data_IF_817996211733
#
_entry.id   IF_817996211733
#
_cell.length_a   1.000
_cell.length_b   1.000
_cell.length_c   1.000
_cell.angle_alpha   90.00
_cell.angle_beta   90.00
_cell.angle_gamma   90.00
#
_symmetry.space_group_name_H-M   'P 1'
#
loop_
_entity.id
_entity.type
_entity.pdbx_description
1 polymer ?
#
# COMPACT_ATOMS: atom_id res chain seq x y z
N UNK A 1 50.66 -55.54 30.91
CA UNK A 1 50.91 -53.97 31.40
C UNK A 1 51.57 -53.26 29.95
N UNK A 2 50.45 -53.17 28.88
CA UNK A 2 51.34 -51.70 27.95
C UNK A 2 50.45 -50.60 27.87
N UNK A 3 51.64 -49.48 28.13
CA UNK A 3 50.92 -48.28 28.41
C UNK A 3 51.23 -47.90 27.01
N UNK A 4 49.89 -47.20 26.41
CA UNK A 4 49.57 -46.87 25.13
C UNK A 4 49.73 -45.26 25.15
N UNK A 5 50.84 -45.09 24.64
CA UNK A 5 51.29 -43.39 25.03
C UNK A 5 50.67 -42.43 23.65
N UNK A 6 49.28 -41.59 23.93
CA UNK A 6 49.00 -41.08 23.06
C UNK A 6 49.72 -39.46 22.77
N UNK A 7 50.45 -39.66 21.87
CA UNK A 7 51.09 -38.32 20.97
C UNK A 7 49.84 -37.48 20.71
N UNK A 8 49.96 -36.29 21.37
CA UNK A 8 48.69 -35.02 21.15
C UNK A 8 49.73 -34.46 20.27
N UNK A 9 49.29 -34.06 18.84
CA UNK A 9 49.45 -33.60 17.64
C UNK A 9 49.53 -31.96 17.99
N UNK A 10 50.06 -30.91 17.84
CA UNK A 10 49.98 -29.71 17.64
C UNK A 10 49.35 -28.98 17.33
N UNK A 11 47.87 -28.16 17.70
CA UNK A 11 47.26 -27.68 17.47
C UNK A 11 47.59 -26.32 16.65
N UNK A 12 47.54 -26.55 15.20
CA UNK A 12 48.03 -25.53 14.51
C UNK A 12 47.66 -23.86 14.73
N UNK A 13 48.55 -22.98 14.92
CA UNK A 13 47.61 -21.96 15.64
C UNK A 13 46.93 -20.78 13.89
N UNK A 14 45.88 -20.85 14.63
CA UNK A 14 45.66 -20.04 12.95
C UNK A 14 46.25 -18.73 12.24
N UNK A 15 46.40 -18.79 11.26
CA UNK A 15 47.43 -18.23 10.37
C UNK A 15 46.18 -16.29 10.16
N UNK A 16 46.83 -15.44 11.20
CA UNK A 16 46.72 -14.01 10.86
C UNK A 16 46.05 -13.45 9.48
N UNK A 17 46.16 -13.90 8.41
CA UNK A 17 45.50 -13.50 6.96
C UNK A 17 44.36 -13.74 7.02
N UNK A 18 43.39 -14.90 7.95
CA UNK A 18 41.92 -14.95 7.90
C UNK A 18 41.40 -14.26 8.46
N UNK A 19 41.96 -12.54 9.18
CA UNK A 19 41.31 -12.16 10.26
C UNK A 19 40.96 -10.53 9.46
N UNK A 20 41.16 -10.33 8.30
CA UNK A 20 41.02 -9.45 7.98
C UNK A 20 39.63 -9.52 6.13
N UNK A 21 38.76 -10.06 6.38
CA UNK A 21 37.71 -9.45 5.53
C UNK A 21 37.21 -8.40 6.04
N UNK A 22 37.61 -6.94 5.65
CA UNK A 22 36.73 -5.67 5.54
C UNK A 22 35.38 -6.05 5.45
N UNK A 23 34.66 -5.29 6.05
CA UNK A 23 33.27 -5.17 5.75
C UNK A 23 33.19 -4.58 4.64
N UNK A 24 32.39 -5.87 3.59
CA UNK A 24 32.42 -5.26 2.39
C UNK A 24 31.63 -4.09 2.11
N UNK A 25 32.43 -3.22 1.38
CA UNK A 25 31.61 -2.41 0.97
C UNK A 25 30.12 -2.52 0.61
N UNK A 26 29.63 -1.77 1.09
CA UNK A 26 27.89 -1.82 0.41
C UNK A 26 28.30 -1.42 -1.36
N UNK A 27 28.61 -2.12 -1.94
CA UNK A 27 29.38 -1.79 -3.05
C UNK A 27 27.50 -1.82 -4.00
N UNK A 28 27.96 -0.29 -4.80
CA UNK A 28 26.92 0.59 -5.10
C UNK A 28 26.30 -1.16 -6.17
N UNK A 29 24.90 -1.71 -5.60
CA UNK A 29 24.08 -2.50 -6.57
C UNK A 29 23.98 -2.08 -7.68
N UNK A 30 24.58 -2.50 -8.59
CA UNK A 30 23.94 -1.77 -10.33
C UNK A 30 22.37 -1.74 -10.00
N UNK A 31 22.00 -0.80 -10.71
CA UNK A 31 20.54 -0.66 -11.02
C UNK A 31 19.83 -1.95 -11.53
N UNK A 32 20.59 -2.86 -12.53
CA UNK A 32 19.64 -4.18 -12.92
C UNK A 32 19.91 -4.83 -11.98
N UNK A 33 20.75 -5.35 -11.06
CA UNK A 33 20.94 -6.26 -10.06
C UNK A 33 19.91 -6.08 -8.84
N UNK A 34 19.21 -4.48 -8.41
CA UNK A 34 18.73 -3.87 -7.88
C UNK A 34 17.00 -4.29 -8.71
N UNK A 35 16.75 -4.54 -9.77
CA UNK A 35 15.84 -4.38 -10.16
C UNK A 35 15.35 -6.15 -10.34
N UNK A 36 16.62 -7.24 -10.39
CA UNK A 36 16.35 -8.49 -10.17
C UNK A 36 15.76 -8.97 -9.31
N UNK A 37 16.58 -7.92 -8.13
CA UNK A 37 16.16 -8.56 -6.70
C UNK A 37 14.68 -8.03 -5.54
N UNK A 38 14.54 -6.99 -6.61
CA UNK A 38 13.22 -6.64 -5.91
C UNK A 38 12.32 -7.28 -7.16
N UNK A 39 12.32 -7.71 -8.47
CA UNK A 39 11.22 -8.61 -8.92
C UNK A 39 11.55 -10.48 -8.38
N UNK A 40 12.27 -11.05 -8.10
CA UNK A 40 12.61 -11.90 -7.18
C UNK A 40 12.05 -11.91 -6.01
N UNK A 41 12.01 -11.30 -4.89
CA UNK A 41 11.39 -11.10 -3.90
C UNK A 41 9.86 -10.77 -4.18
N UNK A 42 9.49 -9.46 -4.90
CA UNK A 42 8.10 -9.54 -5.10
C UNK A 42 7.58 -10.67 -5.50
N UNK A 43 7.96 -11.63 -6.55
CA UNK A 43 7.44 -12.95 -6.67
C UNK A 43 7.31 -14.23 -5.60
N UNK A 44 8.44 -14.00 -4.92
CA UNK A 44 8.26 -14.77 -3.46
C UNK A 44 7.27 -13.83 -2.62
N UNK A 45 6.55 -12.83 -2.66
CA UNK A 45 6.09 -12.43 -1.53
C UNK A 45 4.58 -12.54 -2.39
N UNK A 46 4.24 -12.50 -3.71
CA UNK A 46 3.04 -12.59 -4.55
C UNK A 46 2.52 -14.38 -4.16
N UNK A 47 3.86 -15.06 -3.94
CA UNK A 47 3.18 -16.45 -4.39
C UNK A 47 3.02 -16.52 -2.58
N UNK A 48 3.55 -16.10 -1.54
CA UNK A 48 2.61 -16.01 -0.38
C UNK A 48 1.65 -15.09 -0.13
N UNK A 49 0.79 -14.43 -0.72
CA UNK A 49 -0.27 -13.87 -1.02
C UNK A 49 -1.42 -15.26 -1.29
N UNK A 50 -0.81 -15.83 -2.46
CA UNK A 50 -1.49 -17.09 -3.46
C UNK A 50 -1.74 -18.11 -2.07
N UNK A 51 -0.54 -18.16 -1.35
CA UNK A 51 -1.08 -19.41 0.10
C UNK A 51 -1.12 -19.06 1.29
N UNK A 52 -1.96 -17.27 1.25
CA UNK A 52 -2.75 -17.20 2.57
C UNK A 52 -4.30 -16.42 2.21
N UNK A 53 -5.02 -17.63 1.49
CA UNK A 53 -6.40 -17.47 1.51
C UNK A 53 -7.24 -16.40 2.54
N UNK A 54 -6.66 -15.88 3.36
CA UNK A 54 -7.09 -15.13 3.54
C UNK A 54 -6.91 -13.60 3.21
N UNK A 55 -5.89 -13.25 3.00
CA UNK A 55 -5.97 -11.56 2.63
C UNK A 55 -6.44 -11.70 1.15
N UNK A 56 -6.20 -12.91 0.24
CA UNK A 56 -7.12 -13.21 -1.11
C UNK A 56 -8.63 -13.02 -0.77
N UNK A 57 -9.24 -13.48 0.31
CA UNK A 57 -10.75 -12.97 0.58
C UNK A 57 -10.96 -11.62 0.61
N UNK A 58 -9.99 -11.12 1.56
CA UNK A 58 -10.14 -9.54 1.65
C UNK A 58 -9.84 -8.84 0.26
N UNK A 59 -9.63 -8.95 -0.51
CA UNK A 59 -9.21 -8.24 -1.73
C UNK A 59 -9.94 -8.31 -2.91
N UNK A 60 -10.82 -9.88 -2.52
CA UNK A 60 -11.88 -10.01 -3.57
C UNK A 60 -13.36 -9.80 -3.20
N UNK A 61 -13.78 -9.99 -1.55
CA UNK A 61 -14.75 -9.94 -0.89
C UNK A 61 -14.90 -8.42 -0.67
N UNK A 62 -14.37 -7.89 -0.16
CA UNK A 62 -14.42 -6.36 0.82
C UNK A 62 -15.23 -5.55 -0.44
N UNK A 63 -14.02 -5.31 -1.46
CA UNK A 63 -14.60 -4.27 -2.81
C UNK A 63 -16.35 -4.41 -2.99
N UNK A 64 -16.98 -6.15 -3.10
CA UNK A 64 -17.90 -6.44 -3.44
C UNK A 64 -19.11 -5.92 -2.13
N UNK A 65 -18.71 -6.57 -1.56
CA UNK A 65 -19.53 -6.08 0.19
C UNK A 65 -19.39 -4.47 0.15
N UNK A 66 -18.77 -3.63 -0.04
CA UNK A 66 -18.53 -2.43 -0.12
C UNK A 66 -19.84 -1.94 -1.18
N UNK A 67 -19.33 -2.30 -2.45
CA UNK A 67 -20.24 -1.71 -3.15
C UNK A 67 -21.63 -1.60 -3.33
N UNK A 68 -21.69 -3.12 -2.92
CA UNK A 68 -23.40 -4.00 -2.40
C UNK A 68 -23.63 -2.60 -1.38
N UNK A 69 -22.87 -2.82 -0.08
CA UNK A 69 -23.60 -1.95 1.09
C UNK A 69 -23.81 -0.55 0.37
N UNK A 70 -22.80 -0.06 0.05
CA UNK A 70 -23.17 1.50 -0.27
C UNK A 70 -24.12 1.93 -1.52
N UNK A 71 -24.40 0.99 -2.63
CA UNK A 71 -25.38 1.11 -3.33
C UNK A 71 -26.84 1.21 -2.96
N UNK A 72 -27.03 0.04 -2.40
CA UNK A 72 -28.24 -1.01 -1.66
C UNK A 72 -29.06 0.16 -0.36
N UNK A 73 -27.80 0.58 0.57
CA UNK A 73 -28.08 1.16 2.07
C UNK A 73 -27.89 2.87 1.77
N UNK A 74 -27.26 3.64 0.75
CA UNK A 74 -26.87 4.35 0.72
C UNK A 74 -27.78 5.12 -0.29
N UNK A 75 -27.60 4.33 -1.50
CA UNK A 75 -28.16 4.86 -2.60
C UNK A 75 -29.27 5.63 -2.74
N UNK A 76 -30.24 4.69 -2.44
CA UNK A 76 -31.93 5.18 -2.24
C UNK A 76 -31.78 6.69 -0.91
N UNK A 77 -31.47 6.94 0.21
CA UNK A 77 -30.88 7.88 0.73
C UNK A 77 -30.10 9.24 0.51
N UNK A 78 -29.34 8.76 -0.64
CA UNK A 78 -28.35 10.06 -0.86
C UNK A 78 -28.97 10.83 -2.45
N UNK A 79 -29.47 9.64 -3.05
CA UNK A 79 -29.83 9.94 -4.92
C UNK A 79 -31.51 10.02 -5.21
N UNK A 80 -31.99 9.89 -3.95
CA UNK A 80 -33.95 9.21 -4.01
C UNK A 80 -34.34 7.94 -4.48
N UNK A 81 -35.37 7.53 -4.31
CA UNK A 81 -35.53 5.86 -4.12
C UNK A 81 -35.66 6.05 -6.26
N UNK A 82 -34.77 5.00 -6.81
CA UNK A 82 -35.31 5.03 -7.88
C UNK A 82 -33.70 5.18 -8.57
N UNK A 83 -32.63 5.80 -7.96
CA UNK A 83 -31.89 6.39 -8.76
C UNK A 83 -30.84 6.04 -8.25
N UNK A 84 -30.31 4.36 -8.53
CA UNK A 84 -29.37 4.05 -7.74
C UNK A 84 -27.78 4.23 -8.69
N UNK A 85 -28.43 4.32 -10.32
CA UNK A 85 -27.34 3.83 -11.46
C UNK A 85 -26.45 5.98 -10.94
N UNK A 86 -27.35 6.97 -10.54
CA UNK A 86 -26.68 7.89 -10.13
C UNK A 86 -25.30 7.59 -9.56
N UNK A 87 -26.06 7.33 -8.38
CA UNK A 87 -25.13 7.28 -6.88
C UNK A 87 -24.30 5.68 -6.80
N UNK A 88 -24.26 4.87 -8.07
CA UNK A 88 -23.31 4.08 -8.53
C UNK A 88 -21.91 4.48 -9.45
N UNK A 89 -22.26 5.56 -9.75
CA UNK A 89 -21.60 6.69 -11.14
C UNK A 89 -21.00 7.46 -10.18
N UNK A 90 -21.41 7.81 -8.78
CA UNK A 90 -20.71 8.93 -8.08
C UNK A 90 -19.60 8.21 -6.75
N UNK A 91 -19.86 7.01 -6.29
CA UNK A 91 -19.39 6.12 -5.09
C UNK A 91 -18.31 5.47 -5.84
N UNK A 92 -18.61 4.71 -7.09
CA UNK A 92 -17.87 3.55 -7.53
C UNK A 92 -15.88 4.31 -7.48
N UNK A 93 -16.18 5.81 -7.44
CA UNK A 93 -14.66 6.23 -8.43
C UNK A 93 -14.34 6.56 -6.27
N UNK A 94 -15.39 7.00 -5.63
CA UNK A 94 -14.86 7.19 -4.20
C UNK A 94 -14.31 5.77 -3.71
N UNK A 95 -15.02 5.01 -3.86
CA UNK A 95 -14.45 3.14 -3.13
C UNK A 95 -13.09 3.19 -3.90
N UNK A 96 -12.28 3.25 -5.16
CA UNK A 96 -11.51 3.07 -5.34
C UNK A 96 -10.51 3.73 -4.51
N UNK A 97 -10.56 4.88 -4.15
CA UNK A 97 -9.29 5.54 -3.03
C UNK A 97 -9.71 5.00 -1.64
N UNK A 98 -10.55 4.58 -1.45
CA UNK A 98 -10.56 3.67 0.19
C UNK A 98 -9.85 2.39 -0.26
N UNK A 99 -10.15 2.02 -0.99
CA UNK A 99 -9.72 0.33 -1.52
C UNK A 99 -8.11 0.66 -0.95
N UNK A 100 -7.37 1.40 -2.04
CA UNK A 100 -5.65 2.23 -1.97
C UNK A 100 -5.86 2.54 -0.45
N UNK A 101 -6.58 3.17 0.19
CA UNK A 101 -6.24 3.70 1.58
C UNK A 101 -6.28 2.24 2.65
N UNK A 102 -6.89 1.45 2.41
CA UNK A 102 -7.16 0.14 3.04
C UNK A 102 -6.29 -0.85 3.35
N UNK A 103 -5.95 -0.99 1.70
CA UNK A 103 -4.57 -2.15 1.48
C UNK A 103 -3.17 -1.45 1.42
N UNK A 104 -3.42 -0.33 2.02
CA UNK A 104 -2.12 0.48 2.49
C UNK A 104 -1.76 0.38 3.84
N UNK A 105 -2.81 0.47 4.57
CA UNK A 105 -2.59 0.18 6.38
C UNK A 105 -2.27 -1.18 6.64
N UNK A 106 -2.84 -1.92 5.36
CA UNK A 106 -2.38 -3.44 5.42
C UNK A 106 -0.80 -3.96 5.32
N UNK A 107 0.21 -3.39 4.57
CA UNK A 107 1.31 -2.98 4.85
C UNK A 107 1.71 -2.84 5.46
N UNK A 108 1.50 -1.59 6.68
CA UNK A 108 2.40 -1.57 7.91
C UNK A 108 2.14 -2.25 9.10
N UNK A 109 0.79 -2.99 9.14
CA UNK A 109 0.23 -3.95 9.90
C UNK A 109 1.35 -5.32 10.10
N UNK A 110 1.63 -5.89 8.37
CA UNK A 110 2.14 -6.46 7.64
C UNK A 110 4.05 -6.56 8.03
N UNK A 111 3.93 -5.22 7.99
CA UNK A 111 5.80 -5.32 8.12
C UNK A 111 6.19 -5.23 9.84
N UNK A 112 5.29 -4.59 10.75
CA UNK A 112 5.54 -4.78 12.11
C UNK A 112 5.13 -6.01 12.75
N UNK A 113 4.38 -7.47 12.02
CA UNK A 113 3.92 -8.47 12.37
C UNK A 113 5.61 -9.30 11.22
N UNK A 114 5.99 -9.12 9.94
CA UNK A 114 7.39 -9.80 9.91
C UNK A 114 8.66 -9.04 10.63
N UNK A 115 8.68 -8.29 11.23
CA UNK A 115 9.52 -7.67 12.17
C UNK A 115 9.64 -8.61 13.48
N UNK A 116 8.28 -8.88 14.14
CA UNK A 116 7.81 -9.92 15.34
C UNK A 116 8.49 -11.26 15.00
N UNK A 117 7.66 -11.67 13.65
CA UNK A 117 8.38 -13.18 13.23
C UNK A 117 9.98 -13.51 13.01
N UNK A 118 10.70 -12.47 13.10
CA UNK A 118 12.18 -12.51 12.57
C UNK A 118 12.66 -12.93 11.14
N UNK A 119 11.46 -12.46 10.72
CA UNK A 119 11.42 -12.79 9.32
C UNK A 119 12.71 -11.71 8.55
N UNK A 120 12.80 -10.75 9.75
CA UNK A 120 13.59 -9.69 9.02
C UNK A 120 15.29 -10.07 9.32
N UNK A 121 15.49 -10.39 10.11
CA UNK A 121 16.52 -11.04 10.55
C UNK A 121 17.30 -12.29 9.48
N UNK A 122 16.87 -12.73 9.15
CA UNK A 122 17.10 -13.26 7.49
C UNK A 122 17.25 -12.70 6.52
N UNK A 123 16.65 -11.51 6.12
CA UNK A 123 16.78 -10.41 4.88
C UNK A 123 18.52 -9.92 5.80
N UNK A 124 18.82 -10.34 7.04
CA UNK A 124 19.89 -9.20 7.19
C UNK A 124 21.73 -10.50 7.24
N UNK A 125 21.22 -11.55 6.48
CA UNK A 125 22.05 -12.32 6.45
C UNK A 125 22.81 -12.44 4.72
N UNK A 126 21.01 -11.82 4.03
CA UNK A 126 21.69 -12.01 2.59
C UNK A 126 21.80 -10.19 2.10
N UNK A 127 22.93 -10.73 0.91
CA UNK A 127 23.34 -9.24 0.23
C UNK A 127 22.50 -8.57 -0.58
N UNK A 128 21.48 -8.20 -0.16
CA UNK A 128 20.31 -7.15 -0.82
C UNK A 128 19.97 -6.02 -0.27
N UNK A 129 19.99 -4.90 -1.17
CA UNK A 129 20.05 -3.72 -0.48
C UNK A 129 18.42 -3.51 0.20
N UNK A 130 18.58 -3.22 1.25
CA UNK A 130 17.56 -2.83 2.25
C UNK A 130 16.45 -2.12 1.71
N UNK A 131 16.05 -0.99 0.93
CA UNK A 131 15.30 -0.46 0.22
C UNK A 131 14.50 -1.28 -0.84
N UNK A 132 15.46 -2.16 -1.01
CA UNK A 132 14.51 -3.44 -1.99
C UNK A 132 13.66 -3.98 -0.88
N UNK A 133 13.56 -4.84 -0.21
CA UNK A 133 12.53 -5.75 0.73
C UNK A 133 11.15 -5.07 0.43
N UNK A 134 11.35 -3.46 1.35
CA UNK A 134 9.89 -1.97 1.03
C UNK A 134 9.98 -2.09 -0.16
N UNK A 135 11.09 -2.04 -1.21
CA UNK A 135 10.09 -1.84 -2.69
C UNK A 135 9.14 -3.10 -3.06
N UNK A 136 10.01 -4.27 -3.18
CA UNK A 136 9.12 -5.06 -2.77
C UNK A 136 7.94 -5.40 -2.65
N UNK A 137 7.55 -5.47 -1.82
CA UNK A 137 6.48 -4.83 -0.67
C UNK A 137 5.20 -4.31 -1.16
N UNK A 138 6.19 -3.13 -1.89
CA UNK A 138 4.82 -1.94 -2.39
C UNK A 138 4.09 -2.74 -3.74
N UNK A 139 5.56 -3.05 -4.65
CA UNK A 139 4.64 -3.72 -5.53
C UNK A 139 3.68 -4.92 -5.72
N UNK A 140 4.50 -5.81 -5.13
CA UNK A 140 2.84 -6.91 -4.70
C UNK A 140 1.94 -6.10 -4.16
N UNK A 141 1.88 -5.29 -2.99
CA UNK A 141 0.79 -4.24 -2.75
C UNK A 141 -0.24 -3.55 -3.65
N UNK A 142 0.25 -3.42 -4.74
CA UNK A 142 0.01 -2.47 -5.90
C UNK A 142 -0.72 -3.44 -6.51
N UNK A 143 -0.18 -4.41 -6.93
CA UNK A 143 -0.38 -5.48 -7.44
C UNK A 143 -1.98 -6.25 -7.31
N UNK A 144 -2.01 -6.16 -5.30
CA UNK A 144 -3.40 -6.67 -4.63
C UNK A 144 -4.45 -5.43 -5.08
N UNK A 145 -4.10 -3.72 -5.12
CA UNK A 145 -4.83 -3.21 -5.43
C UNK A 145 -5.56 -2.66 -6.18
N UNK A 146 -4.79 -3.26 -7.70
CA UNK A 146 -5.08 -3.28 -8.93
C UNK A 146 -5.89 -4.75 -9.04
N UNK A 147 -5.65 -5.66 -8.47
CA UNK A 147 -7.26 -6.63 -8.60
C UNK A 147 -8.01 -6.15 -7.32
N UNK A 148 -8.19 -5.53 -6.69
CA UNK A 148 -9.53 -4.96 -5.85
C UNK A 148 -9.97 -3.95 -6.57
N UNK A 149 -9.81 -3.35 -7.29
CA UNK A 149 -10.19 -2.27 -8.44
C UNK A 149 -10.57 -2.67 -9.02
N UNK A 150 -9.69 -3.60 -9.55
CA UNK A 150 -10.61 -4.27 -11.33
C UNK A 150 -11.96 -4.88 -10.56
N UNK A 151 -12.10 -5.42 -9.74
CA UNK A 151 -13.37 -6.32 -8.80
C UNK A 151 -14.25 -5.41 -8.97
N UNK A 152 -13.81 -4.09 -7.66
CA UNK A 152 -14.82 -3.00 -7.30
C UNK A 152 -15.51 -2.64 -9.14
N UNK A 153 -14.54 -2.28 -9.92
CA UNK A 153 -14.92 -1.63 -11.01
C UNK A 153 -16.25 -2.87 -12.06
N UNK A 154 -15.93 -4.15 -12.27
CA UNK A 154 -16.80 -4.96 -12.60
C UNK A 154 -17.74 -5.01 -11.79
N UNK A 155 -18.05 -4.90 -10.61
CA UNK A 155 -19.25 -4.88 -10.04
C UNK A 155 -19.89 -3.83 -10.39
N UNK A 156 -19.17 -2.45 -10.17
CA UNK A 156 -19.59 -1.19 -10.92
C UNK A 156 -20.12 -1.64 -12.42
N UNK A 157 -20.05 -1.95 -12.99
CA UNK A 157 -20.27 -2.17 -14.37
C UNK A 157 -21.68 -2.88 -14.45
N UNK A 158 -21.58 -4.22 -13.35
CA UNK A 158 -22.79 -5.00 -13.11
C UNK A 158 -24.10 -4.08 -12.44
N UNK A 159 -23.43 -3.10 -11.72
CA UNK A 159 -24.71 -2.17 -11.08
C UNK A 159 -25.13 -1.13 -12.05
N UNK A 160 -24.55 -0.86 -12.93
CA UNK A 160 -24.59 0.52 -13.50
C UNK A 160 -23.92 1.43 -13.91
N UNK A 161 -22.60 1.26 -13.65
CA UNK A 161 -21.57 2.51 -14.22
C UNK A 161 -21.57 2.65 -15.26
N UNK A 162 -21.72 3.59 -15.97
CA UNK A 162 -21.32 3.92 -17.29
C UNK A 162 -19.82 5.30 -17.26
N UNK A 163 -19.39 4.99 -18.52
CA UNK A 163 -18.07 5.71 -18.42
C UNK A 163 -18.37 6.51 -19.46
N UNK A 164 -18.25 7.87 -19.13
CA UNK A 164 -18.93 9.07 -20.28
C UNK A 164 -17.89 9.57 -20.59
N UNK A 165 -16.74 8.60 -20.79
CA UNK A 165 -15.30 9.81 -21.24
C UNK A 165 -14.42 8.20 -22.37
N UNK A 166 -13.58 8.46 -22.14
CA UNK A 166 -12.41 7.08 -22.94
C UNK A 166 -11.96 6.22 -22.13
N UNK A 167 -11.56 4.58 -22.83
CA UNK A 167 -10.88 3.96 -21.88
C UNK A 167 -9.46 4.19 -21.54
N UNK A 168 -8.57 5.28 -22.17
CA UNK A 168 -8.05 5.91 -21.48
C UNK A 168 -7.73 6.95 -20.20
N UNK A 169 -8.82 7.60 -20.01
CA UNK A 169 -8.84 8.14 -18.64
C UNK A 169 -9.49 6.69 -17.96
N UNK A 170 -10.20 5.92 -17.66
CA UNK A 170 -10.15 4.63 -17.10
C UNK A 170 -8.95 4.54 -16.43
N UNK A 171 -8.10 4.07 -17.47
CA UNK A 171 -6.80 3.77 -17.13
C UNK A 171 -5.78 4.80 -16.47
N UNK A 172 -5.95 5.84 -16.88
CA UNK A 172 -5.41 7.25 -16.12
C UNK A 172 -5.95 7.35 -14.44
N UNK A 173 -7.37 6.50 -14.14
CA UNK A 173 -8.24 6.76 -12.85
C UNK A 173 -7.32 5.62 -12.13
N UNK A 174 -7.59 4.42 -12.67
CA UNK A 174 -6.56 3.36 -11.88
C UNK A 174 -5.01 3.49 -11.66
N UNK A 175 -4.07 4.14 -12.23
CA UNK A 175 -2.84 4.33 -12.00
C UNK A 175 -2.96 5.46 -11.42
N UNK A 176 -3.47 6.37 -11.30
CA UNK A 176 -3.42 7.44 -10.12
C UNK A 176 -3.79 7.07 -8.85
N UNK A 177 -5.31 5.82 -8.69
CA UNK A 177 -5.43 5.68 -7.26
C UNK A 177 -3.81 4.50 -7.22
N UNK A 178 -3.54 3.87 -7.66
CA UNK A 178 -2.28 2.70 -7.62
C UNK A 178 -0.92 3.77 -6.92
N UNK A 179 -1.04 4.86 -7.77
CA UNK A 179 0.45 6.06 -7.27
C UNK A 179 -0.06 6.55 -5.96
N UNK A 180 -1.29 7.25 -5.97
CA UNK A 180 -1.67 7.63 -4.72
C UNK A 180 -1.70 6.72 -3.76
N UNK A 181 -2.04 5.36 -3.61
CA UNK A 181 -2.24 4.37 -2.66
C UNK A 181 -0.81 4.06 -2.68
N UNK A 182 0.45 3.50 -3.39
CA UNK A 182 1.79 3.54 -2.89
C UNK A 182 2.50 4.22 -1.97
N UNK A 183 1.81 5.80 -2.18
CA UNK A 183 2.51 6.98 -1.28
C UNK A 183 2.24 6.74 -0.34
N UNK A 184 0.72 6.15 0.29
CA UNK A 184 0.18 6.41 1.44
C UNK A 184 1.01 4.97 1.78
N UNK A 185 1.50 4.00 1.37
CA UNK A 185 2.07 2.38 1.92
C UNK A 185 3.06 3.29 2.54
N UNK A 186 3.89 3.96 2.18
CA UNK A 186 5.34 4.51 2.74
C UNK A 186 5.14 5.01 4.42
N UNK A 187 3.57 5.92 4.33
CA UNK A 187 3.08 6.32 5.75
C UNK A 187 3.23 5.69 6.94
N UNK A 188 2.41 4.06 6.26
CA UNK A 188 2.19 3.04 6.67
C UNK A 188 3.51 1.73 7.20
N UNK A 189 4.16 2.30 6.11
CA UNK A 189 5.35 1.36 6.21
C UNK A 189 6.27 2.16 7.79
N UNK A 190 6.15 3.11 7.66
CA UNK A 190 7.06 3.92 8.76
C UNK A 190 6.23 3.91 9.86
N UNK A 191 4.65 4.12 10.33
CA UNK A 191 4.14 3.76 11.21
C UNK A 191 4.20 2.09 11.94
N UNK A 192 4.63 1.22 10.98
CA UNK A 192 4.63 0.16 10.98
C UNK A 192 6.09 -0.55 11.90
N UNK A 193 7.11 0.65 11.31
CA UNK A 193 8.32 0.22 11.58
C UNK A 193 8.42 1.05 13.42
N UNK A 194 7.78 1.79 13.63
CA UNK A 194 7.93 2.62 14.91
C UNK A 194 6.56 2.27 16.04
N UNK A 195 5.87 1.89 15.50
CA UNK A 195 4.69 1.20 16.64
C UNK A 195 5.47 -0.19 16.93
N UNK A 196 4.75 -0.98 18.54
CA UNK A 196 5.61 -1.97 19.38
C UNK A 196 4.95 -3.29 18.95
N UNK A 197 3.25 -2.83 18.07
CA UNK A 197 2.57 -4.05 18.27
C UNK A 197 1.27 -3.78 16.21
N UNK A 198 1.12 -4.09 16.11
CA UNK A 198 0.13 -4.82 14.52
C UNK A 198 -1.15 -3.90 15.33
N UNK A 199 -1.53 -4.03 16.42
CA UNK A 199 -2.69 -3.44 16.58
C UNK A 199 -2.19 -1.88 17.11
N UNK A 200 -1.34 -1.88 17.34
CA UNK A 200 -1.34 0.01 17.91
C UNK A 200 -1.24 0.55 16.52
N UNK A 201 -0.51 -0.34 15.51
CA UNK A 201 -0.29 0.53 14.18
C UNK A 201 -1.45 0.77 13.39
N UNK A 202 -2.58 -0.38 13.67
CA UNK A 202 -4.30 -0.65 13.29
C UNK A 202 -4.83 0.72 14.21
N UNK A 203 -4.51 0.76 15.01
CA UNK A 203 -5.42 1.51 16.03
C UNK A 203 -4.94 3.19 15.62
N UNK A 204 -3.80 3.18 15.64
CA UNK A 204 -3.00 4.68 14.94
C UNK A 204 -3.63 4.84 13.49
N UNK A 205 -3.32 3.90 12.59
CA UNK A 205 -4.19 4.12 11.41
C UNK A 205 -5.35 4.79 11.44
N UNK A 206 -6.33 3.90 11.89
CA UNK A 206 -7.52 3.74 11.84
C UNK A 206 -7.94 5.64 12.96
N UNK A 207 -7.39 5.88 13.71
CA UNK A 207 -7.60 7.28 14.53
C UNK A 207 -7.74 8.66 13.17
N UNK A 208 -6.50 8.28 12.45
CA UNK A 208 -6.28 9.06 11.74
C UNK A 208 -7.16 8.79 10.25
N UNK A 209 -7.67 8.02 9.74
CA UNK A 209 -7.93 7.51 8.51
C UNK A 209 -9.56 7.57 8.81
N UNK A 210 -10.21 7.24 9.97
CA UNK A 210 -11.62 7.29 10.10
C UNK A 210 -11.75 9.52 9.59
N UNK A 211 -11.47 10.27 10.23
CA UNK A 211 -12.33 11.49 10.16
C UNK A 211 -11.47 11.61 8.68
N UNK A 212 -10.52 11.32 7.87
CA UNK A 212 -10.11 11.72 6.42
C UNK A 212 -11.08 11.29 5.58
N UNK A 213 -11.74 10.11 5.82
CA UNK A 213 -12.53 8.99 4.98
C UNK A 213 -13.79 10.09 4.93
N UNK A 214 -14.61 9.80 6.73
CA UNK A 214 -15.47 10.25 6.47
C UNK A 214 -15.69 11.48 6.24
N UNK A 215 -14.62 12.76 6.32
CA UNK A 215 -15.03 13.88 6.01
C UNK A 215 -14.25 13.78 4.91
N UNK A 216 -14.48 13.12 3.44
CA UNK A 216 -13.91 13.15 2.47
C UNK A 216 -15.30 13.19 1.41
N UNK A 217 -15.26 13.76 -0.09
CA UNK A 217 -16.30 13.34 -1.05
C UNK A 217 -16.40 11.68 -1.71
N UNK A 218 -15.74 10.79 -0.84
CA UNK A 218 -15.78 9.28 -1.54
C UNK A 218 -17.26 9.09 -1.25
N UNK A 219 -18.23 9.38 -0.29
CA UNK A 219 -19.26 8.94 0.00
C UNK A 219 -20.52 9.87 -0.21
N UNK A 220 -20.61 10.71 -0.06
CA UNK A 220 -21.27 11.69 -0.46
C UNK A 220 -21.15 13.23 -0.74
N UNK A 221 -21.58 14.05 -1.55
CA UNK A 221 -20.84 15.00 -2.17
C UNK A 221 -21.09 16.25 -0.99
N UNK A 222 -19.78 17.36 -1.44
CA UNK A 222 -19.70 17.87 -0.55
C UNK A 222 -20.64 19.54 -0.42
N UNK A 223 -21.13 19.53 -1.33
CA UNK A 223 -22.86 20.45 -1.42
C UNK A 223 -23.89 20.10 -0.35
N UNK A 224 -24.01 18.63 -0.01
CA UNK A 224 -24.28 18.63 1.44
C UNK A 224 -23.75 18.74 2.87
N UNK A 225 -22.60 19.01 2.70
CA UNK A 225 -21.86 19.46 4.23
C UNK A 225 -21.71 20.58 4.75
N UNK A 226 -21.77 20.95 5.75
CA UNK A 226 -21.82 22.38 6.75
C UNK A 226 -20.38 22.54 6.30
N UNK A 227 -20.20 23.76 6.20
CA UNK A 227 -19.26 25.02 5.26
C UNK A 227 -17.95 24.62 6.14
N UNK A 228 -17.76 24.10 7.00
CA UNK A 228 -16.49 24.16 8.19
C UNK A 228 -15.95 22.56 7.42
N UNK A 229 -17.08 21.23 7.36
CA UNK A 229 -16.71 20.45 6.44
C UNK A 229 -16.24 20.12 5.24
N UNK A 230 -17.35 21.28 4.70
CA UNK A 230 -16.42 21.37 3.08
C UNK A 230 -15.23 21.91 2.62
N UNK A 231 -15.01 22.89 3.57
CA UNK A 231 -13.37 23.72 3.41
C UNK A 231 -12.05 22.33 3.95
N UNK A 232 -12.61 21.44 4.79
CA UNK A 232 -11.76 20.20 5.12
C UNK A 232 -12.20 19.12 4.08
N UNK A 233 -12.74 19.05 3.71
CA UNK A 233 -13.29 18.61 2.22
C UNK A 233 -12.55 18.41 0.73
N UNK A 234 -12.20 19.73 0.74
CA UNK A 234 -11.93 20.79 -0.43
C UNK A 234 -10.22 20.11 -0.63
N UNK A 235 -9.65 20.49 1.04
CA UNK A 235 -7.93 19.74 1.11
C UNK A 235 -7.68 18.86 1.63
N UNK A 236 -8.53 17.48 1.62
CA UNK A 236 -8.06 16.05 1.87
C UNK A 236 -7.97 15.28 0.69
N UNK A 237 -6.35 14.76 0.77
CA UNK A 237 -5.92 13.85 -0.30
C UNK A 237 -6.90 12.89 -0.72
N UNK A 238 -7.78 12.46 0.50
CA UNK A 238 -8.54 11.26 -0.20
C UNK A 238 -9.94 11.85 -1.44
N UNK A 239 -10.64 13.04 -0.71
CA UNK A 239 -11.57 13.89 -1.98
C UNK A 239 -10.90 14.38 -3.12
N UNK A 240 -9.42 14.73 -3.17
CA UNK A 240 -8.83 14.67 -4.72
C UNK A 240 -8.61 13.84 -5.30
N UNK A 241 -8.30 12.60 -4.58
CA UNK A 241 -8.09 11.20 -5.46
C UNK A 241 -9.56 10.83 -6.11
N UNK A 242 -10.96 10.63 -5.25
CA UNK A 242 -12.14 10.67 -5.12
C UNK A 242 -12.57 11.53 -6.51
N UNK A 243 -12.36 12.40 -6.63
CA UNK A 243 -12.57 13.54 -7.40
C UNK A 243 -12.14 13.75 -8.84
N UNK A 244 -10.85 13.90 -8.55
CA UNK A 244 -10.11 13.03 -9.69
C UNK A 244 -10.34 11.95 -10.21
N UNK A 245 -10.20 10.96 -9.85
CA UNK A 245 -10.85 9.55 -10.35
C UNK A 245 -12.56 9.28 -10.84
N UNK A 246 -13.40 10.29 -10.37
CA UNK A 246 -14.63 10.48 -10.75
C UNK A 246 -14.92 11.19 -12.12
N UNK A 247 -14.18 12.45 -12.11
CA UNK A 247 -14.07 13.35 -13.36
C UNK A 247 -13.20 12.58 -14.93
N UNK A 248 -12.41 11.67 -13.98
CA UNK A 248 -11.67 10.94 -14.96
C UNK A 248 -13.14 10.12 -15.76
N UNK A 249 -13.68 9.11 -14.91
CA UNK A 249 -14.49 8.30 -15.80
C UNK A 249 -15.85 9.48 -15.87
N UNK A 250 -16.28 9.68 -15.36
CA UNK A 250 -18.16 10.29 -15.71
C UNK A 250 -17.86 11.79 -16.34
N UNK A 251 -16.56 12.44 -16.97
CA UNK A 251 -16.22 13.50 -17.12
C UNK A 251 -16.33 14.93 -16.22
N UNK A 252 -15.52 16.02 -16.77
CA UNK A 252 -15.43 16.90 -16.04
C UNK A 252 -14.13 17.75 -16.18
N UNK A 253 -13.94 18.68 -15.11
CA UNK A 253 -12.86 19.46 -14.87
C UNK A 253 -11.56 18.33 -14.32
N UNK A 254 -10.69 17.89 -14.73
CA UNK A 254 -9.51 16.58 -13.95
C UNK A 254 -8.39 17.78 -13.95
N UNK A 255 -8.13 18.75 -14.52
CA UNK A 255 -6.35 18.72 -14.30
C UNK A 255 -6.50 19.25 -12.64
N UNK A 256 -7.42 20.10 -11.81
CA UNK A 256 -7.16 20.48 -10.25
C UNK A 256 -6.98 19.49 -9.84
N UNK A 257 -7.67 18.74 -9.96
CA UNK A 257 -7.84 17.65 -8.79
C UNK A 257 -7.22 16.09 -8.99
N UNK A 258 -6.32 15.95 -10.85
CA UNK A 258 -5.39 15.32 -10.63
C UNK A 258 -3.91 15.82 -9.87
N UNK A 259 -3.72 17.08 -10.11
CA UNK A 259 -2.53 17.70 -10.19
C UNK A 259 -2.61 17.44 -8.62
N UNK A 260 -3.99 18.18 -7.67
CA UNK A 260 -3.69 18.01 -5.87
C UNK A 260 -3.29 16.65 -5.95
N UNK A 261 -3.46 15.67 -6.35
CA UNK A 261 -4.03 13.94 -5.96
C UNK A 261 -2.36 13.57 -5.99
N UNK A 262 -1.74 14.04 -7.07
CA UNK A 262 -0.03 13.72 -7.24
C UNK A 262 0.87 14.67 -6.85
N UNK A 263 0.39 15.93 -6.44
CA UNK A 263 0.91 16.65 -5.33
C UNK A 263 1.05 16.27 -4.06
N UNK A 264 0.06 15.57 -3.59
CA UNK A 264 -0.33 14.95 -2.44
C UNK A 264 0.83 13.51 -2.18
N UNK A 265 1.11 13.08 -3.47
CA UNK A 265 1.14 11.89 -3.22
C UNK A 265 3.02 12.05 -3.40
N UNK A 266 3.61 12.88 -3.97
CA UNK A 266 4.77 13.60 -4.06
C UNK A 266 5.65 13.42 -2.47
N UNK A 267 4.46 14.91 -2.27
CA UNK A 267 4.85 15.22 -1.05
C UNK A 267 4.79 14.43 0.22
N UNK A 268 3.86 13.23 -0.01
CA UNK A 268 3.59 11.85 0.98
C UNK A 268 4.83 11.04 0.82
N UNK A 269 5.36 11.03 -0.34
CA UNK A 269 6.61 9.93 -0.50
C UNK A 269 8.18 10.43 -0.36
N UNK A 270 8.30 11.90 -0.82
CA UNK A 270 9.57 12.46 -0.65
C UNK A 270 9.61 12.42 1.40
N UNK A 271 8.45 12.78 1.87
CA UNK A 271 9.10 12.78 3.41
C UNK A 271 9.02 11.38 3.79
N UNK A 272 8.20 10.34 3.60
CA UNK A 272 7.88 9.35 4.11
C UNK A 272 8.62 8.32 4.00
N UNK A 273 8.99 8.13 2.32
CA UNK A 273 9.67 7.13 2.00
C UNK A 273 11.61 7.34 2.83
N UNK A 274 12.47 8.44 2.77
CA UNK A 274 13.63 8.17 3.15
C UNK A 274 13.74 7.76 4.66
N UNK A 275 12.52 8.54 5.21
CA UNK A 275 12.38 8.11 6.97
C UNK A 275 12.66 6.77 7.14
N UNK A 276 11.15 6.15 6.37
CA UNK A 276 10.97 4.72 6.47
C UNK A 276 12.23 4.03 6.11
N UNK A 277 13.19 4.30 4.88
CA UNK A 277 13.87 3.42 5.04
C UNK A 277 15.00 3.98 5.85
N UNK A 278 15.38 4.88 6.39
CA UNK A 278 16.58 5.48 7.36
C UNK A 278 15.97 5.41 8.98
N UNK A 279 14.75 4.45 9.16
CA UNK A 279 14.40 3.73 9.96
C UNK A 279 14.70 2.21 9.92
N UNK A 280 14.12 1.63 9.03
CA UNK A 280 14.32 0.46 8.63
C UNK A 280 15.89 0.49 8.53
N UNK A 281 16.74 0.63 8.14
CA UNK A 281 18.13 0.34 8.40
C UNK A 281 18.62 1.05 9.98
N UNK A 282 17.62 1.89 10.98
CA UNK A 282 18.18 1.94 12.16
C UNK A 282 17.63 0.64 13.13
N UNK A 283 16.55 -0.43 12.57
CA UNK A 283 16.14 -1.54 13.26
C UNK A 283 16.70 -2.76 12.48
N UNK A 284 17.39 -2.94 11.32
CA UNK A 284 18.12 -3.57 11.06
C UNK A 284 19.20 -3.99 10.51
#
# INVERSE_FOLDING_TARGET
>A
MSTTTVTKSPVGTPSPAAARRAPSAEGRIGLRANLRHIGALARRNALQIKQDPESMFDAVLMPIIFILLFVYVFGGAISGKGNNEVYVNYVTPGLMAMMGMNISMAVGVGINDDFKKGVMDRFRTMPIARSSVLIAKIVVEVGRMLIATTILLGMGFLLGLEIHTSFFHLLAAIGLSMVFGASLMWIFILLGLTMKTAQAVQGMAMLVLMPLQFGSSIFAPPTSMPDWLKAFTDYNPLSNLADAARNLINGGPVAHSVWMTLGWALAITVVTAPLAVAKFRKKT
#
